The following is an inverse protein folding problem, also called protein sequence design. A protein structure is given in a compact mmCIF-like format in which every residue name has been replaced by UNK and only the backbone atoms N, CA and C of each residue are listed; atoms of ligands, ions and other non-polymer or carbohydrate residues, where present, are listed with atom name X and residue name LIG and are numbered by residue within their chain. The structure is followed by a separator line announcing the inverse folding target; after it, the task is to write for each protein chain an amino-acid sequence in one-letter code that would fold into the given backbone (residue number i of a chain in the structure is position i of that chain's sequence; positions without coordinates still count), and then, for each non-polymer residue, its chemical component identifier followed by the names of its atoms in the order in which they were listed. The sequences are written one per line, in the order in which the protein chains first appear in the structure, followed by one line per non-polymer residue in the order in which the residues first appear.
data_IF_194105378556
#
_entry.id   IF_194105378556
#
_cell.length_a   1.000
_cell.length_b   1.000
_cell.length_c   1.000
_cell.angle_alpha   90.00
_cell.angle_beta   90.00
_cell.angle_gamma   90.00
#
_symmetry.space_group_name_H-M   'P 1'
#
loop_
_entity.id
_entity.type
_entity.pdbx_description
1 polymer ?
#
# COMPACT_ATOMS: atom_id res chain seq x y z
N UNK A 1 -21.44 33.57 -16.65
CA UNK A 1 -20.22 33.12 -15.47
C UNK A 1 -20.70 32.61 -14.44
N UNK A 2 -20.00 31.31 -14.30
CA UNK A 2 -18.57 30.85 -13.73
C UNK A 2 -18.00 29.57 -14.36
N UNK A 3 -17.65 29.95 -15.72
CA UNK A 3 -16.32 28.17 -16.31
C UNK A 3 -16.11 27.91 -14.91
N UNK A 4 -16.36 26.53 -14.64
CA UNK A 4 -15.99 25.35 -13.64
C UNK A 4 -14.57 24.71 -14.29
N UNK A 5 -13.19 24.98 -14.35
CA UNK A 5 -12.55 24.48 -14.93
C UNK A 5 -12.52 22.65 -14.69
N UNK A 6 -12.26 21.58 -15.31
CA UNK A 6 -12.18 20.58 -14.81
C UNK A 6 -11.25 20.44 -14.22
N UNK A 7 -11.24 19.86 -12.50
CA UNK A 7 -10.40 19.19 -11.78
C UNK A 7 -9.00 18.48 -12.67
N UNK A 8 -7.66 18.78 -12.15
CA UNK A 8 -6.28 17.79 -12.72
C UNK A 8 -6.58 16.38 -12.71
N UNK A 9 -6.37 15.33 -12.86
CA UNK A 9 -6.54 13.64 -12.38
C UNK A 9 -5.19 13.56 -11.42
N UNK A 10 -5.52 13.60 -9.97
CA UNK A 10 -4.88 13.52 -9.25
C UNK A 10 -4.62 12.05 -8.78
N UNK A 11 -2.86 12.26 -8.82
CA UNK A 11 -2.27 11.26 -8.17
C UNK A 11 -2.54 9.79 -8.19
N UNK A 12 -1.74 9.11 -9.07
CA UNK A 12 -1.45 7.39 -8.57
C UNK A 12 -0.35 7.45 -7.85
N UNK A 13 -0.78 6.79 -6.71
CA UNK A 13 0.67 6.44 -5.48
C UNK A 13 0.91 4.91 -5.55
N UNK A 14 1.94 4.77 -6.39
CA UNK A 14 2.19 3.18 -6.47
C UNK A 14 3.26 2.82 -5.12
N UNK A 15 2.58 2.61 -4.37
CA UNK A 15 3.67 1.38 -2.82
C UNK A 15 3.63 0.34 -3.23
N UNK A 16 5.14 -0.34 -4.01
CA UNK A 16 5.31 -1.36 -4.69
C UNK A 16 6.22 -2.47 -3.60
N UNK A 17 5.70 -3.38 -2.88
CA UNK A 17 6.40 -4.04 -1.80
C UNK A 17 5.52 -5.56 -1.97
N UNK A 18 7.04 -6.89 -1.90
CA UNK A 18 7.03 -8.06 -2.57
C UNK A 18 7.35 -8.68 -1.66
N UNK A 19 6.38 -9.53 -0.87
CA UNK A 19 6.89 -11.32 -1.19
C UNK A 19 7.64 -12.24 -0.55
N UNK A 20 8.66 -11.86 0.14
CA UNK A 20 9.73 -11.97 0.57
C UNK A 20 9.55 -13.31 2.11
N UNK A 21 8.02 -12.98 2.47
CA UNK A 21 7.23 -13.37 4.20
C UNK A 21 7.57 -14.68 3.90
N UNK A 22 6.93 -15.67 2.22
CA UNK A 22 6.76 -16.30 2.42
C UNK A 22 7.66 -17.76 2.30
N UNK A 23 8.77 -17.26 2.29
CA UNK A 23 10.54 -18.33 2.19
C UNK A 23 10.61 -18.27 3.75
N UNK A 24 10.10 -17.65 4.39
CA UNK A 24 11.02 -17.59 6.08
C UNK A 24 10.02 -18.43 7.02
N UNK A 25 8.98 -18.94 6.84
CA UNK A 25 8.37 -19.54 7.66
C UNK A 25 8.14 -21.13 7.53
N UNK A 26 9.34 -22.30 7.52
CA UNK A 26 9.55 -23.44 8.06
C UNK A 26 8.79 -23.35 9.43
N UNK A 27 7.86 -23.39 9.69
CA UNK A 27 6.47 -24.06 10.80
C UNK A 27 6.39 -22.77 11.75
N UNK A 28 5.32 -23.16 12.20
CA UNK A 28 4.63 -21.95 13.62
C UNK A 28 5.57 -22.05 15.00
N UNK A 29 6.77 -21.16 14.88
CA UNK A 29 7.39 -20.73 15.78
C UNK A 29 6.63 -19.60 17.03
N UNK A 30 6.68 -20.14 18.19
CA UNK A 30 6.18 -19.28 19.52
C UNK A 30 7.24 -17.89 19.32
N UNK A 31 6.05 -16.73 19.66
CA UNK A 31 6.16 -15.27 19.21
C UNK A 31 7.39 -14.63 19.76
N UNK A 32 7.70 -15.65 20.91
CA UNK A 32 9.21 -14.95 21.40
C UNK A 32 10.54 -15.42 20.49
N UNK A 33 10.05 -16.47 19.70
CA UNK A 33 11.55 -16.73 18.91
C UNK A 33 11.59 -15.97 17.74
N UNK A 34 10.57 -15.16 17.34
CA UNK A 34 10.97 -14.60 16.08
C UNK A 34 11.99 -13.42 16.85
N UNK A 35 13.35 -12.87 15.32
CA UNK A 35 14.17 -11.79 15.66
C UNK A 35 12.91 -10.54 15.95
N UNK A 36 13.88 -9.99 16.84
CA UNK A 36 13.39 -8.52 17.17
C UNK A 36 13.26 -7.52 16.60
N UNK A 37 14.72 -8.03 15.44
CA UNK A 37 14.62 -7.25 14.15
C UNK A 37 14.74 -7.57 13.22
N UNK A 38 13.60 -7.83 11.85
CA UNK A 38 13.71 -8.11 10.55
C UNK A 38 14.72 -7.32 9.67
N UNK A 39 16.26 -7.90 9.12
CA UNK A 39 17.08 -7.59 8.65
C UNK A 39 16.34 -6.19 7.57
N UNK A 40 17.14 -5.51 6.98
CA UNK A 40 16.53 -4.09 6.19
C UNK A 40 16.38 -4.78 5.29
N UNK A 41 15.29 -4.85 4.52
CA UNK A 41 14.78 -5.05 3.57
C UNK A 41 14.79 -4.03 2.17
N UNK A 42 16.15 -4.34 2.14
CA UNK A 42 16.70 -3.35 0.32
C UNK A 42 15.70 -3.39 -0.47
N UNK A 43 15.33 -2.60 -1.30
CA UNK A 43 14.25 -2.35 -2.39
C UNK A 43 15.22 -3.43 -3.37
N UNK A 44 14.48 -4.72 -3.59
CA UNK A 44 14.59 -5.75 -4.55
C UNK A 44 15.02 -5.34 -5.80
N UNK A 45 16.65 -5.02 -6.05
CA UNK A 45 16.85 -4.96 -7.55
C UNK A 45 16.16 -5.02 -8.50
N UNK A 46 15.86 -6.20 -8.57
CA UNK A 46 14.72 -6.40 -10.28
C UNK A 46 13.25 -5.49 -10.24
N UNK A 47 12.97 -4.69 -9.11
CA UNK A 47 12.06 -3.94 -9.55
C UNK A 47 12.18 -2.44 -9.72
N UNK A 48 13.37 -1.67 -9.22
CA UNK A 48 14.22 -0.89 -9.81
C UNK A 48 13.98 -1.11 -11.25
N UNK A 49 14.82 -1.59 -11.55
CA UNK A 49 15.12 -2.72 -13.18
C UNK A 49 13.78 -1.73 -13.83
N UNK A 50 12.90 -2.63 -13.29
CA UNK A 50 11.36 -2.28 -14.30
C UNK A 50 11.02 -1.06 -14.17
N UNK A 51 11.09 -0.75 -12.80
CA UNK A 51 10.80 1.15 -13.07
C UNK A 51 11.17 2.06 -14.17
N UNK A 52 13.03 1.75 -14.50
CA UNK A 52 13.89 2.82 -15.12
C UNK A 52 12.89 2.43 -16.79
N UNK A 53 12.68 1.35 -17.16
CA UNK A 53 12.17 1.10 -18.38
C UNK A 53 11.13 1.86 -18.75
N UNK A 54 10.13 2.15 -17.41
CA UNK A 54 8.54 3.03 -18.04
C UNK A 54 8.65 4.31 -17.34
N UNK A 55 9.24 4.89 -16.67
CA UNK A 55 9.86 5.97 -16.04
C UNK A 55 9.28 7.46 -17.16
N UNK A 56 9.85 6.81 -18.22
CA UNK A 56 10.07 7.94 -19.43
C UNK A 56 8.37 8.17 -20.09
N UNK A 57 7.58 7.29 -20.03
CA UNK A 57 6.17 7.08 -20.29
C UNK A 57 5.23 7.08 -19.52
N UNK A 58 5.65 7.89 -18.29
CA UNK A 58 4.54 8.26 -17.12
C UNK A 58 4.86 9.64 -17.11
N UNK A 59 4.52 10.70 -18.07
CA UNK A 59 4.52 12.04 -17.43
C UNK A 59 3.73 12.46 -16.02
N UNK A 60 2.49 12.12 -15.78
CA UNK A 60 2.17 12.16 -14.20
C UNK A 60 3.66 11.44 -12.87
N UNK A 61 4.33 11.09 -13.10
CA UNK A 61 5.33 10.47 -12.15
C UNK A 61 6.26 11.70 -11.60
N UNK A 62 6.00 12.31 -10.46
CA UNK A 62 6.41 13.90 -10.32
C UNK A 62 7.95 13.34 -9.28
N UNK A 63 7.49 12.42 -8.31
CA UNK A 63 8.42 12.25 -7.37
C UNK A 63 8.35 10.02 -6.95
N UNK A 64 9.96 10.11 -6.67
CA UNK A 64 10.12 8.27 -6.10
C UNK A 64 10.13 8.49 -4.91
N UNK A 65 9.85 7.73 -4.19
CA UNK A 65 10.46 7.36 -2.77
C UNK A 65 11.02 6.09 -2.54
N UNK A 66 12.23 6.17 -1.98
CA UNK A 66 12.78 4.71 -1.74
C UNK A 66 12.75 4.31 -0.02
N UNK A 67 11.88 2.97 -0.21
CA UNK A 67 12.34 2.69 1.78
C UNK A 67 13.32 1.63 1.61
N UNK A 68 14.04 1.83 2.81
CA UNK A 68 14.95 1.13 3.37
C UNK A 68 16.40 1.69 2.35
N UNK A 69 16.96 2.91 1.99
CA UNK A 69 17.85 2.65 1.11
C UNK A 69 17.79 4.55 0.91
N UNK A 70 19.26 5.15 0.18
CA UNK A 70 19.77 6.10 -0.62
C UNK A 70 19.82 5.85 -1.82
N UNK A 71 19.41 6.95 -2.73
CA UNK A 71 20.06 6.75 -4.38
C UNK A 71 19.01 7.56 -4.97
N UNK A 72 20.56 8.50 -5.73
CA UNK A 72 20.18 9.26 -6.68
C UNK A 72 19.26 9.69 -7.26
N UNK A 73 18.76 10.67 -7.25
CA UNK A 73 17.29 10.83 -8.22
C UNK A 73 15.77 10.31 -7.15
N UNK A 74 16.09 9.88 -5.84
CA UNK A 74 14.83 9.49 -5.24
C UNK A 74 15.21 10.04 -3.47
N UNK A 75 14.12 10.49 -3.30
CA UNK A 75 13.39 10.63 -1.91
C UNK A 75 13.46 9.45 -1.01
N UNK A 76 14.50 9.45 0.16
CA UNK A 76 14.85 8.45 1.11
C UNK A 76 13.52 8.72 2.04
N UNK A 77 13.01 7.79 2.13
CA UNK A 77 11.80 7.71 3.16
C UNK A 77 12.03 7.67 4.48
N UNK A 78 13.03 7.34 5.26
CA UNK A 78 13.82 7.33 6.16
C UNK A 78 14.08 8.76 6.82
N UNK A 79 15.04 9.36 5.42
CA UNK A 79 15.36 10.94 5.96
C UNK A 79 14.12 11.60 5.81
N UNK A 80 13.05 11.22 5.24
CA UNK A 80 11.67 12.07 5.27
C UNK A 80 10.85 11.96 6.61
N UNK A 81 10.96 10.45 7.11
CA UNK A 81 10.76 10.42 8.32
C UNK A 81 10.94 11.51 9.96
N UNK A 82 12.31 11.17 9.52
CA UNK A 82 13.32 12.04 10.50
C UNK A 82 12.87 13.63 10.83
N UNK A 83 12.80 14.27 9.63
CA UNK A 83 12.95 15.34 9.01
C UNK A 83 11.89 15.91 9.30
N UNK A 84 10.77 15.46 9.61
CA UNK A 84 9.31 16.12 9.43
C UNK A 84 8.52 15.49 10.68
N UNK A 85 7.58 16.44 10.76
CA UNK A 85 6.85 16.68 12.35
C UNK A 85 6.28 14.93 12.03
N UNK A 86 6.02 14.30 13.52
CA UNK A 86 5.09 13.34 13.70
C UNK A 86 3.72 13.10 14.08
N UNK A 87 3.96 15.08 14.32
CA UNK A 87 1.55 15.40 13.70
C UNK A 87 1.45 15.58 12.69
N UNK A 88 0.52 15.04 11.94
CA UNK A 88 -0.47 15.05 11.03
C UNK A 88 -1.77 15.45 11.10
N UNK A 89 -2.27 16.71 10.34
CA UNK A 89 -3.73 16.89 10.49
C UNK A 89 -4.49 16.54 8.99
N UNK A 90 -4.83 15.08 9.54
CA UNK A 90 -5.57 14.49 8.59
C UNK A 90 -6.95 15.21 7.64
N UNK A 91 -6.80 15.27 6.40
CA UNK A 91 -7.99 15.90 6.03
C UNK A 91 -9.41 15.12 6.30
N UNK A 92 -10.08 16.02 5.95
CA UNK A 92 -11.39 15.61 6.34
C UNK A 92 -11.70 15.10 4.80
N UNK A 93 -12.22 13.76 4.89
CA UNK A 93 -12.69 13.25 3.27
C UNK A 93 -14.05 12.71 3.56
N UNK A 94 -14.85 12.56 2.45
CA UNK A 94 -16.00 11.98 2.25
C UNK A 94 -16.23 10.70 2.51
N UNK A 95 -17.28 9.87 2.86
CA UNK A 95 -17.78 8.51 2.83
C UNK A 95 -17.04 7.69 1.23
N UNK A 96 -18.03 8.88 0.46
CA UNK A 96 -18.21 8.90 -1.28
C UNK A 96 -17.11 9.00 -1.75
N UNK A 97 -15.81 9.81 -1.37
CA UNK A 97 -14.86 9.67 -2.55
C UNK A 97 -13.92 8.67 -2.50
N UNK A 98 -13.18 9.00 -3.80
CA UNK A 98 -12.53 7.82 -4.66
C UNK A 98 -10.81 7.86 -3.12
N UNK A 99 -10.82 6.80 -2.61
CA UNK A 99 -9.63 6.23 -1.78
C UNK A 99 -8.67 5.58 -2.13
N UNK A 100 -8.89 4.61 -2.72
CA UNK A 100 -8.53 3.56 -3.42
C UNK A 100 -8.29 2.88 -4.78
N UNK A 101 -7.68 2.39 -5.31
CA UNK A 101 -7.40 1.77 -6.61
C UNK A 101 -6.65 0.10 -6.87
N UNK A 102 -7.14 -0.84 -7.24
CA UNK A 102 -6.40 -1.81 -7.39
C UNK A 102 -6.71 -2.53 -8.66
N UNK A 103 -5.49 -3.25 -9.53
CA UNK A 103 -5.91 -3.73 -11.14
C UNK A 103 -6.02 -4.94 -10.71
N UNK A 104 -7.30 -5.60 -11.77
CA UNK A 104 -7.82 -6.35 -11.90
C UNK A 104 -7.51 -7.53 -12.76
N UNK A 105 -7.21 -8.70 -12.67
CA UNK A 105 -7.15 -9.22 -13.87
C UNK A 105 -8.40 -9.85 -14.41
N UNK A 106 -8.49 -8.96 -15.87
CA UNK A 106 -9.45 -9.78 -16.32
C UNK A 106 -9.67 -10.82 -16.54
N UNK A 107 -11.20 -11.66 -17.46
CA UNK A 107 -10.98 -12.54 -17.97
C UNK A 107 -10.35 -12.97 -19.69
N UNK A 108 -10.45 -11.52 -20.20
CA UNK A 108 -10.41 -11.48 -21.91
C UNK A 108 -9.47 -9.99 -21.85
N UNK A 109 -8.79 -9.57 -20.95
CA UNK A 109 -7.94 -8.58 -21.44
C UNK A 109 -7.09 -7.95 -20.46
N UNK A 110 -6.84 -6.40 -20.71
CA UNK A 110 -5.72 -5.46 -20.05
C UNK A 110 -6.77 -5.60 -18.75
N UNK A 111 -5.21 -5.79 -17.47
CA UNK A 111 -6.46 -4.89 -16.24
C UNK A 111 -6.74 -4.08 -16.09
N UNK A 112 -8.34 -4.24 -15.17
CA UNK A 112 -9.11 -2.95 -14.46
C UNK A 112 -8.76 -2.53 -13.68
N UNK A 113 -9.30 -1.38 -13.96
CA UNK A 113 -9.19 -0.34 -12.65
C UNK A 113 -10.14 -0.81 -11.85
N UNK A 114 -10.55 -1.11 -10.83
CA UNK A 114 -11.46 -1.04 -9.22
C UNK A 114 -11.02 0.15 -8.59
N UNK A 115 -12.07 0.87 -8.48
CA UNK A 115 -11.44 2.02 -7.30
C UNK A 115 -12.78 2.00 -6.46
N UNK A 116 -11.81 1.95 -5.43
CA UNK A 116 -13.01 2.12 -4.12
C UNK A 116 -13.36 3.68 -3.48
N UNK A 117 -14.12 3.75 -2.79
CA UNK A 117 -14.51 4.78 -1.68
C UNK A 117 -13.96 4.99 -0.29
N UNK A 118 -13.96 6.04 0.06
CA UNK A 118 -13.48 5.93 1.48
C UNK A 118 -14.23 5.47 2.51
N UNK A 119 -15.01 4.64 2.87
CA UNK A 119 -16.04 3.78 3.34
C UNK A 119 -15.85 2.53 3.39
N UNK A 120 -14.83 2.30 1.94
CA UNK A 120 -15.02 0.58 1.78
C UNK A 120 -13.98 0.53 3.09
N UNK A 121 -12.63 0.91 3.67
CA UNK A 121 -11.86 0.23 4.76
C UNK A 121 -12.71 0.38 6.24
N UNK A 122 -13.82 0.92 6.23
CA UNK A 122 -14.76 1.07 7.45
C UNK A 122 -15.81 0.16 7.51
N UNK A 123 -16.18 -0.20 6.27
CA UNK A 123 -17.41 -1.70 5.70
C UNK A 123 -16.56 -2.82 6.51
N UNK A 124 -15.08 -2.93 6.16
CA UNK A 124 -14.60 -4.64 6.61
C UNK A 124 -14.99 -4.28 8.30
N UNK A 125 -15.23 -3.31 9.39
CA UNK A 125 -15.40 -3.85 10.14
C UNK A 125 -16.29 -4.83 10.49
N UNK A 126 -17.59 -4.89 9.88
CA UNK A 126 -18.36 -6.10 9.58
C UNK A 126 -17.79 -7.39 9.29
N UNK A 127 -16.97 -7.74 8.68
CA UNK A 127 -16.07 -8.97 8.12
C UNK A 127 -15.32 -9.07 9.68
N UNK A 128 -14.47 -8.29 9.86
CA UNK A 128 -13.81 -8.97 11.12
C UNK A 128 -14.55 -9.14 11.82
N UNK A 129 -15.80 -8.49 12.83
CA UNK A 129 -16.41 -8.66 13.87
C UNK A 129 -17.02 -9.89 13.64
N UNK A 130 -18.17 -9.95 12.57
CA UNK A 130 -19.10 -11.30 12.05
C UNK A 130 -19.16 -12.41 11.26
N UNK A 131 -17.63 -12.24 10.41
CA UNK A 131 -17.55 -13.47 9.46
C UNK A 131 -16.06 -13.93 10.63
N UNK A 132 -15.26 -12.98 10.69
CA UNK A 132 -13.78 -13.56 11.28
C UNK A 132 -13.75 -13.55 12.85
N UNK A 133 -15.58 -13.37 13.29
CA UNK A 133 -15.29 -13.47 15.02
C UNK A 133 -14.35 -12.81 16.04
N UNK A 134 -13.52 -11.60 15.21
CA UNK A 134 -12.40 -10.92 15.93
C UNK A 134 -13.33 -10.46 16.90
N UNK A 135 -12.27 -10.17 18.39
CA UNK A 135 -12.59 -9.34 19.20
C UNK A 135 -11.64 -8.79 19.70
N UNK A 136 -11.52 -7.72 20.45
CA UNK A 136 -10.69 -6.40 20.75
C UNK A 136 -9.24 -6.87 21.26
N UNK A 137 -9.06 -8.50 22.05
CA UNK A 137 -7.88 -9.18 22.36
C UNK A 137 -7.19 -10.25 21.54
N UNK A 138 -7.81 -10.52 20.36
CA UNK A 138 -7.69 -11.49 19.28
C UNK A 138 -6.03 -10.77 18.81
N UNK A 139 -5.33 -11.63 18.11
CA UNK A 139 -4.36 -11.32 17.44
C UNK A 139 -4.79 -11.75 16.15
N UNK A 140 -4.97 -11.10 15.55
CA UNK A 140 -5.29 -11.37 13.73
C UNK A 140 -4.29 -10.95 12.60
N UNK A 141 -3.50 -12.46 12.09
CA UNK A 141 -2.52 -12.54 11.04
C UNK A 141 -3.35 -12.57 9.40
N UNK A 142 -2.96 -11.63 8.98
CA UNK A 142 -3.42 -11.57 7.57
C UNK A 142 -2.48 -12.18 6.88
N UNK A 143 -2.61 -13.10 6.34
CA UNK A 143 -1.73 -14.05 4.70
C UNK A 143 -2.28 -13.15 3.74
N UNK A 144 -1.69 -12.62 3.18
CA UNK A 144 -1.65 -11.77 1.75
C UNK A 144 -0.66 -10.93 1.19
N UNK A 145 -0.58 -10.78 0.03
CA UNK A 145 0.32 -10.05 -0.53
C UNK A 145 -0.10 -8.63 -0.58
N UNK A 146 0.54 -7.44 -0.49
CA UNK A 146 0.03 -6.27 -0.08
C UNK A 146 -0.61 -5.82 -1.21
N UNK A 147 -0.37 -5.76 -2.32
CA UNK A 147 -0.92 -5.36 -3.57
C UNK A 147 -2.31 -5.86 -4.26
N UNK A 148 -2.79 -7.08 -3.28
CA UNK A 148 -4.09 -7.90 -3.22
C UNK A 148 -5.35 -6.92 -2.25
N UNK A 149 -6.29 -6.85 -3.07
CA UNK A 149 -7.34 -6.29 -2.84
C UNK A 149 -7.42 -7.37 -1.17
N UNK A 150 -7.28 -8.54 -0.76
CA UNK A 150 -7.13 -9.01 0.41
C UNK A 150 -6.61 -8.37 1.66
N UNK A 151 -5.68 -7.36 1.04
CA UNK A 151 -4.74 -6.59 2.28
C UNK A 151 -5.53 -5.14 2.92
N UNK A 152 -6.30 -5.20 2.00
CA UNK A 152 -7.04 -3.89 2.39
C UNK A 152 -8.53 -4.40 2.99
N UNK A 153 -9.47 -5.54 2.68
CA UNK A 153 -10.20 -5.94 3.31
C UNK A 153 -10.11 -6.79 4.50
N UNK A 154 -9.08 -7.31 4.88
CA UNK A 154 -8.95 -8.17 5.91
C UNK A 154 -7.80 -7.80 6.57
N UNK A 155 -7.54 -6.60 6.78
CA UNK A 155 -6.48 -6.21 8.03
C UNK A 155 -7.27 -5.31 8.89
N UNK A 156 -7.18 -5.68 10.05
CA UNK A 156 -7.86 -5.13 11.33
C UNK A 156 -7.32 -4.35 12.79
#
# INVERSE_FOLDING_TARGET
MSGGNPLPPRYAWALLYHQELVNFLPKILPIESLPQQLPPLSPTPPMLIKLKKFQASCPGLHKKVLVDGKREGWLSYNDLLQNNSEEFDAVLTRANEESMCYFTSGTTGLPKMTIHRHDYGIAHQVTGKYWLNLNKNDLHWNISDTGGAKAAWSSY
#
